data_IF_632264917863
#
_entry.id   IF_632264917863
#
_cell.length_a   1.000
_cell.length_b   1.000
_cell.length_c   1.000
_cell.angle_alpha   90.00
_cell.angle_beta   90.00
_cell.angle_gamma   90.00
#
_symmetry.space_group_name_H-M   'P 1'
#
loop_
_entity.id
_entity.type
_entity.pdbx_description
1 polymer ?
#
# COMPACT_ATOMS: atom_id res chain seq x y z
N UNK A 1 -16.39 -42.75 7.35
CA UNK A 1 -14.74 -42.23 6.38
C UNK A 1 -15.24 -41.06 5.31
N UNK A 2 -16.03 -41.11 4.39
CA UNK A 2 -16.23 -39.62 3.71
C UNK A 2 -16.19 -38.22 4.18
N UNK A 3 -16.62 -38.08 5.71
CA UNK A 3 -16.61 -36.57 6.30
C UNK A 3 -15.61 -36.29 7.23
N UNK A 4 -14.32 -37.37 7.11
CA UNK A 4 -13.30 -37.27 7.83
C UNK A 4 -12.10 -36.74 6.64
N UNK A 5 -12.21 -37.03 5.31
CA UNK A 5 -11.53 -37.32 4.07
C UNK A 5 -11.91 -35.61 3.87
N UNK A 6 -12.82 -35.03 3.76
CA UNK A 6 -13.57 -33.30 3.47
C UNK A 6 -13.00 -32.97 4.23
N UNK A 7 -13.12 -33.01 5.75
CA UNK A 7 -11.90 -31.76 6.63
C UNK A 7 -10.61 -31.94 5.89
N UNK A 8 -10.00 -33.44 5.88
CA UNK A 8 -9.13 -32.84 5.29
C UNK A 8 -8.52 -32.21 4.29
N UNK A 9 -9.20 -32.58 3.32
CA UNK A 9 -9.61 -31.61 1.85
C UNK A 9 -8.99 -30.45 2.08
N UNK A 10 -10.10 -29.89 2.85
CA UNK A 10 -10.27 -28.62 3.34
C UNK A 10 -8.96 -27.62 3.91
N UNK A 11 -8.76 -28.45 4.99
CA UNK A 11 -7.40 -28.33 5.71
C UNK A 11 -6.29 -28.26 4.46
N UNK A 12 -5.85 -29.35 3.94
CA UNK A 12 -5.00 -28.78 2.80
C UNK A 12 -4.91 -28.39 1.55
N UNK A 13 -6.21 -27.26 1.40
CA UNK A 13 -6.47 -26.47 0.29
C UNK A 13 -6.14 -25.08 1.35
N UNK A 14 -6.67 -24.85 2.91
CA UNK A 14 -6.68 -24.13 3.44
C UNK A 14 -4.62 -23.60 3.57
N UNK A 15 -4.05 -24.90 3.90
CA UNK A 15 -2.36 -24.49 3.92
C UNK A 15 -1.82 -24.38 2.90
N UNK A 16 -2.70 -23.92 1.38
CA UNK A 16 -1.69 -23.57 0.31
C UNK A 16 -2.07 -21.79 0.05
N UNK A 17 -2.28 -21.41 1.09
CA UNK A 17 -2.99 -19.85 0.63
C UNK A 17 -1.62 -19.06 0.88
N UNK A 18 -0.30 -19.60 1.55
CA UNK A 18 0.43 -18.45 2.11
C UNK A 18 2.00 -19.13 0.86
N UNK A 19 2.10 -19.12 -0.11
CA UNK A 19 3.10 -18.87 -1.53
C UNK A 19 2.80 -17.47 -1.55
N UNK A 20 2.13 -16.89 -0.90
CA UNK A 20 2.85 -14.85 -1.30
C UNK A 20 3.99 -15.31 -1.17
N UNK A 21 4.72 -15.60 -2.02
CA UNK A 21 6.28 -15.11 -2.34
C UNK A 21 5.82 -13.47 -2.20
N UNK A 22 6.43 -12.88 -0.75
CA UNK A 22 6.55 -11.76 -0.73
C UNK A 22 7.09 -11.32 -2.14
N UNK A 23 7.14 -10.63 -3.22
CA UNK A 23 7.63 -10.06 -4.15
C UNK A 23 8.74 -8.86 -3.38
N UNK A 24 9.67 -9.37 -2.75
CA UNK A 24 10.71 -8.50 -1.86
C UNK A 24 10.77 -7.52 -3.25
N UNK A 25 10.38 -6.31 -3.46
CA UNK A 25 10.54 -4.99 -4.67
C UNK A 25 12.23 -4.93 -4.84
N UNK A 26 13.10 -6.06 -5.10
CA UNK A 26 14.58 -5.79 -5.16
C UNK A 26 14.85 -7.00 -5.91
N UNK A 27 14.29 -7.54 -6.95
CA UNK A 27 14.49 -7.90 -8.04
C UNK A 27 15.88 -7.27 -8.52
N UNK A 28 17.34 -7.59 -8.74
CA UNK A 28 18.00 -6.56 -9.52
C UNK A 28 17.86 -6.37 -10.65
N UNK A 29 17.65 -4.79 -11.13
CA UNK A 29 17.71 -4.89 -12.12
C UNK A 29 16.21 -4.17 -12.85
N UNK A 30 15.50 -3.97 -11.39
CA UNK A 30 14.01 -3.93 -11.32
C UNK A 30 13.48 -2.81 -11.35
N UNK A 31 12.59 -2.25 -12.23
CA UNK A 31 11.45 -1.03 -11.65
C UNK A 31 10.41 -1.07 -11.22
N UNK A 32 9.67 -0.52 -10.10
CA UNK A 32 8.27 -0.92 -9.61
C UNK A 32 7.93 0.63 -9.35
N UNK A 33 6.65 0.67 -9.57
CA UNK A 33 5.53 1.95 -9.22
C UNK A 33 4.64 1.46 -8.31
N UNK A 34 4.30 2.33 -7.39
CA UNK A 34 3.21 1.93 -6.76
C UNK A 34 2.52 3.36 -6.57
N UNK A 35 0.86 3.16 -6.66
CA UNK A 35 0.35 4.36 -6.41
C UNK A 35 -0.85 3.70 -5.34
N UNK A 36 -0.81 5.22 -4.32
CA UNK A 36 -1.93 4.67 -3.48
C UNK A 36 -2.43 5.75 -3.34
N UNK A 37 -4.38 6.13 -3.38
CA UNK A 37 -5.31 7.35 -2.68
C UNK A 37 -4.95 7.12 -1.56
N UNK A 38 -5.29 8.48 -1.17
CA UNK A 38 -5.14 8.81 0.20
C UNK A 38 -6.30 9.66 1.09
N UNK A 39 -6.49 9.39 2.14
CA UNK A 39 -7.80 10.02 3.16
C UNK A 39 -6.64 10.71 4.62
N UNK A 40 -6.66 11.59 4.39
CA UNK A 40 -6.01 12.39 5.51
C UNK A 40 -6.98 13.36 5.96
N UNK A 41 -6.91 13.04 7.59
CA UNK A 41 -7.35 13.65 8.51
C UNK A 41 -6.62 14.90 9.64
N UNK A 42 -6.95 15.94 9.32
CA UNK A 42 -6.22 17.48 9.82
C UNK A 42 -5.76 17.19 11.21
N UNK A 43 -4.99 17.68 11.73
CA UNK A 43 -4.03 18.12 12.86
C UNK A 43 -5.12 18.63 13.81
N UNK A 44 -4.88 19.06 14.90
CA UNK A 44 -6.22 19.83 15.55
C UNK A 44 -6.04 21.60 15.22
N UNK A 45 -4.31 22.06 15.10
CA UNK A 45 -4.59 23.39 14.64
C UNK A 45 -5.09 23.48 13.00
N UNK A 46 -5.04 22.85 12.38
CA UNK A 46 -5.54 22.45 10.76
C UNK A 46 -6.52 22.42 10.39
N UNK A 47 -7.04 21.43 11.50
CA UNK A 47 -8.59 21.39 11.59
C UNK A 47 -9.21 22.49 11.61
N UNK A 48 -9.20 23.75 11.87
CA UNK A 48 -9.93 24.93 12.39
C UNK A 48 -9.87 25.59 11.00
N UNK A 49 -9.29 25.17 9.80
CA UNK A 49 -9.37 25.97 8.92
C UNK A 49 -9.92 25.29 7.71
N UNK A 50 -9.44 23.94 7.96
CA UNK A 50 -9.63 22.66 6.82
C UNK A 50 -10.69 21.39 7.26
N UNK A 51 -11.02 21.18 6.59
CA UNK A 51 -12.06 19.82 6.90
C UNK A 51 -11.16 18.46 6.37
N UNK A 52 -11.26 17.08 6.66
CA UNK A 52 -10.97 16.10 6.03
C UNK A 52 -10.13 16.28 4.90
N UNK A 53 -8.81 16.07 4.21
CA UNK A 53 -8.68 15.75 2.97
C UNK A 53 -8.83 14.74 2.37
N UNK A 54 -8.28 14.97 1.07
CA UNK A 54 -8.10 13.33 -0.06
C UNK A 54 -6.43 14.02 -0.76
N UNK A 55 -5.92 12.62 -1.02
CA UNK A 55 -4.81 12.59 -1.94
C UNK A 55 -4.66 11.67 -2.57
N UNK A 56 -3.57 11.56 -3.41
CA UNK A 56 -2.63 10.65 -3.85
C UNK A 56 -1.05 10.63 -3.68
N UNK A 57 -0.74 9.70 -3.41
CA UNK A 57 0.94 9.45 -3.93
C UNK A 57 1.25 8.56 -5.10
N UNK A 58 2.46 8.55 -5.19
CA UNK A 58 3.22 7.86 -6.16
C UNK A 58 4.23 7.59 -5.93
N UNK A 59 4.85 6.62 -5.77
CA UNK A 59 6.61 5.88 -5.80
C UNK A 59 6.66 5.16 -6.58
N UNK A 60 7.83 5.42 -7.39
CA UNK A 60 8.48 4.71 -8.28
C UNK A 60 10.35 4.94 -7.80
N UNK A 61 10.48 3.40 -7.89
CA UNK A 61 11.83 2.64 -7.57
C UNK A 61 11.89 1.87 -8.74
N UNK A 62 13.74 2.41 -8.64
CA UNK A 62 14.77 1.29 -9.45
C UNK A 62 15.94 1.24 -8.63
N UNK A 63 15.99 -0.26 -9.19
CA UNK A 63 17.35 -1.24 -7.80
C UNK A 63 17.99 -1.42 -9.31
N UNK A 64 19.10 -1.12 -8.99
CA UNK A 64 20.26 -1.07 -10.13
C UNK A 64 21.47 -2.31 -9.59
N UNK A 65 21.04 -2.72 -8.86
CA UNK A 65 21.98 -4.18 -8.52
C UNK A 65 21.66 -4.44 -6.86
N UNK A 66 22.57 -5.31 -6.00
CA UNK A 66 23.11 -5.92 -4.94
C UNK A 66 22.63 -4.37 -3.58
N UNK A 67 23.13 -3.07 -4.12
CA UNK A 67 23.60 -2.18 -3.28
C UNK A 67 23.42 -1.10 -3.65
N UNK A 68 22.15 -0.62 -4.73
CA UNK A 68 21.56 0.71 -4.78
C UNK A 68 20.60 0.47 -5.45
N UNK A 69 19.57 1.69 -4.91
CA UNK A 69 18.23 1.89 -5.13
C UNK A 69 17.78 3.55 -5.98
N UNK A 70 17.44 3.86 -6.88
CA UNK A 70 17.08 5.29 -6.65
C UNK A 70 15.45 5.57 -6.77
N UNK A 71 15.25 5.93 -5.80
CA UNK A 71 13.29 6.09 -5.06
C UNK A 71 13.28 7.74 -5.23
N UNK A 72 12.36 8.38 -5.91
CA UNK A 72 11.02 8.97 -5.99
C UNK A 72 9.92 9.15 -5.57
N UNK A 73 9.47 10.03 -4.71
CA UNK A 73 8.63 9.52 -3.81
C UNK A 73 7.45 11.16 -4.00
N UNK A 74 6.69 10.95 -4.09
CA UNK A 74 5.97 12.31 -4.42
C UNK A 74 4.40 12.03 -4.53
N UNK A 75 3.27 12.83 -3.83
CA UNK A 75 1.93 13.25 -3.50
C UNK A 75 1.48 14.43 -3.65
N UNK A 76 0.61 14.43 -3.79
CA UNK A 76 -0.32 15.60 -3.77
C UNK A 76 -1.79 15.38 -2.67
N UNK A 77 -2.25 16.17 -1.52
CA UNK A 77 -3.47 16.38 -0.40
C UNK A 77 -3.76 17.37 -0.66
N UNK A 78 -4.99 16.98 -1.00
CA UNK A 78 -6.18 18.48 -1.35
C UNK A 78 -6.77 18.52 0.06
N UNK A 79 -6.66 19.49 0.57
CA UNK A 79 -8.05 19.47 1.75
C UNK A 79 -9.12 20.81 1.52
N UNK A 80 -10.51 20.68 1.68
CA UNK A 80 -11.34 21.85 1.82
C UNK A 80 -11.54 22.57 2.78
N UNK A 81 -11.28 24.32 2.64
CA UNK A 81 -10.82 24.80 3.68
C UNK A 81 -12.63 25.38 4.21
N UNK A 82 -12.61 25.32 5.46
CA UNK A 82 -14.01 25.54 6.06
C UNK A 82 -13.64 27.08 6.48
N UNK A 83 -14.87 27.72 5.35
CA UNK A 83 -15.19 28.82 4.85
C UNK A 83 -15.28 29.73 6.25
N UNK A 84 -14.40 30.85 6.78
CA UNK A 84 -14.40 31.82 7.61
C UNK A 84 -16.03 32.23 7.59
N UNK A 85 -17.44 32.05 8.26
CA UNK A 85 -18.31 32.83 8.59
C UNK A 85 -18.56 33.00 9.86
#
# INVERSE_FOLDING_TARGET
MKRKLCLCLIIFIGLQSDQQTFAQANKRESFSINFGPEVSFPESAFKKTHNAGYGGSFKAEYTFGKHGSATINSGLSIFKGKGIF
#
